data_IF_337991970161
#
_entry.id   IF_337991970161
#
_cell.length_a   1.000
_cell.length_b   1.000
_cell.length_c   1.000
_cell.angle_alpha   90.00
_cell.angle_beta   90.00
_cell.angle_gamma   90.00
#
_symmetry.space_group_name_H-M   'P 1'
#
loop_
_entity.id
_entity.type
_entity.pdbx_description
1 polymer ?
#
# COMPACT_ATOMS: atom_id res chain seq x y z
N UNK A 1 9.19 9.51 -0.02
CA UNK A 1 9.55 10.09 0.07
C UNK A 1 10.69 10.45 0.70
N UNK A 2 10.72 9.67 2.02
CA UNK A 2 11.58 10.49 3.02
C UNK A 2 13.00 10.15 3.27
N UNK A 3 13.41 8.68 1.90
CA UNK A 3 14.61 8.47 1.41
C UNK A 3 15.59 8.93 -0.03
N UNK A 4 15.00 10.07 0.14
CA UNK A 4 15.45 11.05 -1.63
C UNK A 4 16.60 11.73 -0.72
N UNK A 5 16.89 12.01 0.62
CA UNK A 5 18.45 12.91 0.55
C UNK A 5 18.50 12.56 2.30
N UNK A 6 19.58 13.05 2.74
CA UNK A 6 20.14 13.27 3.73
C UNK A 6 19.93 14.74 4.51
N UNK A 7 19.53 14.56 5.71
CA UNK A 7 19.75 13.57 7.01
C UNK A 7 18.24 12.30 6.92
N UNK A 8 17.12 13.25 6.22
CA UNK A 8 16.02 12.10 6.30
C UNK A 8 15.82 10.69 5.72
N UNK A 9 16.91 10.30 5.14
CA UNK A 9 16.91 9.13 4.58
C UNK A 9 17.73 7.81 5.62
N UNK A 10 18.89 8.68 6.46
CA UNK A 10 19.46 7.57 7.11
C UNK A 10 18.58 7.86 8.68
N UNK A 11 17.83 8.89 8.74
CA UNK A 11 17.00 8.90 9.85
C UNK A 11 15.55 7.87 9.82
N UNK A 12 15.05 7.53 8.71
CA UNK A 12 14.14 6.77 8.19
C UNK A 12 14.67 5.35 8.12
N UNK A 13 15.63 5.13 7.69
CA UNK A 13 16.20 3.81 7.80
C UNK A 13 16.97 2.97 9.00
N UNK A 14 17.20 4.21 10.20
CA UNK A 14 17.54 3.62 11.29
C UNK A 14 16.35 3.92 12.31
N UNK A 15 15.36 4.85 12.06
CA UNK A 15 14.00 4.33 12.55
C UNK A 15 13.24 3.14 12.35
N UNK A 16 13.05 2.03 10.86
CA UNK A 16 12.62 1.65 10.60
C UNK A 16 13.77 -0.10 11.48
N UNK A 17 15.15 0.26 11.31
CA UNK A 17 15.45 -0.72 11.98
C UNK A 17 15.88 -0.56 13.45
N UNK A 18 15.31 0.38 14.09
CA UNK A 18 15.03 -0.11 15.42
C UNK A 18 13.44 -0.40 16.04
N UNK A 19 13.04 0.23 15.29
CA UNK A 19 11.54 -0.23 15.37
C UNK A 19 11.06 -1.93 14.77
N UNK A 20 11.82 -1.86 13.74
CA UNK A 20 11.93 -3.69 13.71
C UNK A 20 12.43 -4.76 14.86
N UNK A 21 13.65 -3.98 15.21
CA UNK A 21 13.95 -4.40 16.73
C UNK A 21 13.15 -4.59 17.68
N UNK A 22 12.67 -3.91 17.91
CA UNK A 22 11.30 -3.62 18.58
C UNK A 22 10.12 -4.31 18.64
N UNK A 23 10.27 -5.24 17.51
CA UNK A 23 9.01 -5.86 17.12
C UNK A 23 7.89 -5.67 16.64
N UNK A 24 7.66 -4.18 16.16
CA UNK A 24 6.75 -3.72 15.57
C UNK A 24 6.86 -3.71 14.53
N UNK A 25 5.58 -3.62 13.55
CA UNK A 25 4.66 -4.05 12.73
C UNK A 25 5.92 -3.16 11.56
N UNK A 26 6.40 -3.11 10.69
CA UNK A 26 6.78 -1.90 9.43
C UNK A 26 5.99 -2.15 8.47
N UNK A 27 5.14 -0.93 8.26
CA UNK A 27 4.21 -0.20 6.73
C UNK A 27 5.10 0.01 6.03
N UNK A 28 5.22 -0.18 4.49
CA UNK A 28 5.97 0.19 3.64
C UNK A 28 4.93 1.21 2.17
N UNK A 29 4.99 2.37 2.10
CA UNK A 29 4.52 3.10 0.93
C UNK A 29 5.60 3.93 0.22
N UNK A 30 6.47 3.39 -1.19
CA UNK A 30 7.24 3.91 -1.25
C UNK A 30 6.96 5.56 -2.09
N UNK A 31 5.99 6.00 -2.56
CA UNK A 31 5.35 7.10 -2.57
C UNK A 31 5.92 7.46 -3.74
N UNK A 32 6.37 6.99 -4.81
CA UNK A 32 7.06 7.39 -6.23
C UNK A 32 7.20 8.96 -6.65
N UNK A 33 8.10 9.36 -6.44
CA UNK A 33 7.55 10.70 -7.25
C UNK A 33 9.05 11.21 -8.46
N UNK A 34 9.08 10.85 -9.13
CA UNK A 34 10.06 11.42 -10.03
C UNK A 34 10.87 12.62 -10.00
N UNK A 35 10.44 13.47 -9.81
CA UNK A 35 10.94 15.00 -9.71
C UNK A 35 11.73 14.90 -8.69
N UNK A 36 11.98 14.41 -7.34
CA UNK A 36 12.78 13.83 -5.74
C UNK A 36 13.81 13.05 -6.33
N UNK A 37 13.94 12.63 -7.45
CA UNK A 37 15.18 11.94 -7.68
C UNK A 37 16.14 12.28 -8.71
N UNK A 38 17.02 11.81 -8.74
CA UNK A 38 18.07 12.35 -9.73
C UNK A 38 17.88 11.91 -11.01
N UNK A 39 17.30 10.24 -10.74
CA UNK A 39 17.88 9.06 -11.89
C UNK A 39 16.45 7.93 -11.33
N UNK A 40 15.76 7.45 -12.55
CA UNK A 40 15.12 6.42 -12.10
C UNK A 40 15.80 4.97 -11.14
N UNK A 41 17.03 5.02 -11.72
CA UNK A 41 17.88 3.84 -10.89
C UNK A 41 18.51 4.52 -9.48
N UNK A 42 18.67 5.70 -9.10
CA UNK A 42 18.06 6.21 -7.79
C UNK A 42 17.29 5.94 -6.84
N UNK A 43 16.17 6.47 -7.29
CA UNK A 43 14.69 6.23 -7.48
C UNK A 43 14.63 5.32 -6.68
N UNK A 44 15.24 4.28 -7.73
CA UNK A 44 14.57 2.06 -7.06
C UNK A 44 15.85 1.33 -6.39
N UNK A 45 17.16 2.21 -6.67
CA UNK A 45 17.74 1.80 -4.90
C UNK A 45 17.97 2.51 -3.99
N UNK A 46 17.20 3.81 -4.10
CA UNK A 46 16.86 4.01 -2.42
C UNK A 46 15.55 3.36 -2.35
N UNK A 47 14.41 3.41 -2.75
CA UNK A 47 13.73 2.97 -2.24
C UNK A 47 13.56 1.28 -2.19
N UNK A 48 14.34 0.60 -2.42
CA UNK A 48 14.72 -0.98 -2.47
C UNK A 48 15.43 -0.55 -0.94
N UNK A 49 16.33 -0.21 -0.66
CA UNK A 49 17.30 0.17 0.54
C UNK A 49 16.51 -0.27 1.80
N UNK A 50 14.86 -0.70 2.37
CA UNK A 50 14.60 -0.67 3.31
C UNK A 50 13.55 -1.77 3.13
N UNK A 51 13.43 -2.22 1.63
CA UNK A 51 12.27 -3.11 1.83
C UNK A 51 12.59 -4.64 2.59
N UNK A 52 13.94 -4.88 3.08
CA UNK A 52 14.50 -6.20 3.51
C UNK A 52 13.79 -5.55 5.36
N UNK A 53 13.59 -4.62 5.68
CA UNK A 53 12.78 -4.32 6.92
C UNK A 53 11.19 -4.22 7.23
N UNK A 54 10.74 -4.66 5.65
CA UNK A 54 9.19 -4.69 5.69
C UNK A 54 8.61 -5.77 5.81
N UNK A 55 7.21 -5.50 6.64
CA UNK A 55 6.33 -6.90 7.09
C UNK A 55 5.16 -6.58 5.77
N UNK A 56 4.87 -5.20 5.75
CA UNK A 56 3.60 -5.37 4.81
C UNK A 56 3.55 -3.83 3.47
N UNK A 57 3.80 -4.21 2.49
CA UNK A 57 4.06 -3.22 1.65
C UNK A 57 3.03 -2.85 0.40
N UNK A 58 2.48 -1.48 0.46
CA UNK A 58 2.17 -1.06 -0.59
C UNK A 58 2.57 -0.46 -1.86
N UNK A 59 2.72 -0.79 -3.45
CA UNK A 59 3.14 -0.21 -4.61
C UNK A 59 1.92 0.19 -5.32
N UNK A 60 2.47 0.95 -6.34
CA UNK A 60 1.72 0.50 -7.57
C UNK A 60 2.07 -0.06 -8.63
N UNK A 61 1.16 -0.27 -9.31
CA UNK A 61 1.95 -0.89 -10.83
C UNK A 61 2.95 -0.82 -11.17
N UNK A 62 3.11 0.82 -11.29
CA UNK A 62 4.72 1.56 -12.29
C UNK A 62 5.78 1.12 -11.32
N UNK A 63 5.35 1.59 -9.82
CA UNK A 63 6.43 1.41 -8.76
C UNK A 63 6.71 0.06 -8.68
N UNK A 64 5.76 -0.98 -8.54
CA UNK A 64 6.23 -2.37 -8.70
C UNK A 64 7.15 -2.52 -9.35
N UNK A 65 6.96 -2.53 -10.85
CA UNK A 65 8.02 -2.62 -11.99
C UNK A 65 9.31 -2.01 -11.93
N UNK A 66 9.39 -0.60 -11.67
CA UNK A 66 10.29 -0.20 -11.33
C UNK A 66 11.75 -0.91 -10.07
N UNK A 67 10.79 -0.55 -9.08
CA UNK A 67 11.45 -1.47 -7.70
C UNK A 67 11.86 -3.02 -8.38
N UNK A 68 11.75 -3.81 -9.05
CA UNK A 68 12.11 -5.36 -9.74
C UNK A 68 12.64 -5.60 -10.67
N UNK A 69 12.04 -4.19 -11.81
CA UNK A 69 12.52 -4.42 -13.20
C UNK A 69 12.09 -5.91 -14.13
N UNK A 70 11.15 -5.65 -13.30
CA UNK A 70 9.78 -6.98 -13.76
C UNK A 70 9.29 -6.63 -14.87
N UNK A 71 8.46 -7.47 -15.56
CA UNK A 71 8.10 -7.08 -16.85
C UNK A 71 6.16 -7.00 -16.85
N UNK A 72 5.83 -7.58 -15.29
CA UNK A 72 4.58 -8.18 -14.96
C UNK A 72 4.07 -7.29 -13.66
N UNK A 73 3.39 -7.04 -13.18
CA UNK A 73 3.20 -6.42 -11.81
C UNK A 73 3.30 -7.47 -10.84
N UNK A 74 2.23 -9.12 -11.37
CA UNK A 74 2.38 -9.80 -10.16
C UNK A 74 3.78 -10.80 -10.49
N UNK A 75 4.60 -10.51 -11.15
CA UNK A 75 6.07 -10.91 -11.16
C UNK A 75 6.75 -10.18 -9.92
N UNK A 76 6.24 -8.67 -10.33
CA UNK A 76 7.10 -8.08 -9.12
C UNK A 76 6.88 -7.85 -7.91
N UNK A 77 5.43 -8.41 -7.45
CA UNK A 77 4.67 -8.26 -6.46
C UNK A 77 5.33 -10.15 -5.40
N UNK A 78 5.66 -10.58 -6.69
CA UNK A 78 6.36 -12.02 -5.83
C UNK A 78 7.65 -11.99 -5.82
N UNK A 79 8.44 -11.18 -6.64
CA UNK A 79 10.05 -10.46 -6.07
C UNK A 79 10.29 -9.67 -5.38
N UNK A 80 9.16 -8.69 -4.96
CA UNK A 80 9.02 -8.02 -3.88
C UNK A 80 8.96 -9.30 -2.55
N UNK A 81 7.80 -9.72 -2.37
CA UNK A 81 7.66 -10.85 -1.36
C UNK A 81 9.33 -11.65 -1.19
N UNK A 82 10.03 -11.95 -1.95
CA UNK A 82 11.31 -12.26 -2.03
C UNK A 82 12.37 -12.06 -1.01
N UNK A 83 12.00 -10.22 -0.95
CA UNK A 83 12.98 -9.18 -0.58
C UNK A 83 12.78 -8.91 1.00
N UNK A 84 11.94 -9.79 1.42
CA UNK A 84 11.57 -9.20 3.11
C UNK A 84 9.75 -9.13 3.15
N UNK A 85 8.87 -8.66 2.57
CA UNK A 85 7.62 -8.24 2.96
C UNK A 85 6.88 -9.69 2.97
N UNK A 86 6.10 -9.79 3.69
CA UNK A 86 5.25 -11.06 4.39
C UNK A 86 3.73 -10.49 3.32
N UNK A 87 3.22 -9.55 2.47
CA UNK A 87 2.29 -8.81 1.93
C UNK A 87 2.49 -7.82 1.18
N UNK A 88 2.37 -8.13 0.20
CA UNK A 88 2.41 -6.93 -0.98
C UNK A 88 1.01 -6.35 -1.53
N UNK A 89 0.47 -5.41 -1.22
CA UNK A 89 -0.37 -4.89 -2.33
C UNK A 89 0.24 -4.35 -3.31
N UNK A 90 -0.45 -4.64 -4.76
CA UNK A 90 0.15 -4.03 -5.82
C UNK A 90 -1.48 -3.29 -6.16
N UNK A 91 -1.20 -1.76 -6.33
CA UNK A 91 -2.53 -0.73 -6.63
C UNK A 91 -2.72 -0.87 -8.35
N UNK A 92 -3.76 -0.99 -8.55
CA UNK A 92 -3.93 -1.04 -10.18
C UNK A 92 -4.99 0.23 -10.57
N UNK A 93 -4.86 1.52 -9.86
CA UNK A 93 -6.17 2.42 -9.84
C UNK A 93 -7.73 1.75 -10.12
N UNK A 94 -8.16 1.84 -10.86
CA UNK A 94 -9.83 1.68 -10.65
C UNK A 94 -9.88 0.21 -11.53
N UNK A 95 -9.01 -0.66 -11.88
CA UNK A 95 -8.84 -1.79 -11.29
C UNK A 95 -9.55 -2.75 -10.22
N UNK A 96 -8.52 -1.99 -9.38
CA UNK A 96 -8.53 -2.46 -7.90
C UNK A 96 -7.01 -2.67 -6.95
N UNK A 97 -6.87 -3.90 -6.56
CA UNK A 97 -5.40 -4.38 -6.02
C UNK A 97 -5.45 -5.64 -6.21
N UNK A 98 -4.10 -6.09 -6.54
CA UNK A 98 -3.68 -7.37 -6.32
C UNK A 98 -2.91 -7.66 -5.06
N UNK A 99 -3.52 -8.31 -4.37
CA UNK A 99 -2.75 -8.78 -2.80
C UNK A 99 -2.18 -10.07 -3.03
N UNK A 100 -0.72 -10.02 -2.86
CA UNK A 100 0.01 -10.89 -2.58
C UNK A 100 0.81 -11.42 -1.59
N UNK A 101 0.95 -12.68 -1.09
CA UNK A 101 1.32 -13.37 0.06
C UNK A 101 2.24 -14.62 -0.83
N UNK A 102 2.89 -15.37 0.65
CA UNK A 102 3.77 -16.24 0.07
C UNK A 102 2.86 -17.58 -0.05
N UNK A 103 1.29 -17.65 0.36
CA UNK A 103 0.83 -18.86 0.27
C UNK A 103 -0.39 -18.15 -1.07
N UNK A 104 -1.04 -17.17 -0.72
CA UNK A 104 -1.82 -16.48 -1.73
C UNK A 104 -1.90 -15.42 -2.99
N UNK A 105 -2.71 -15.13 -4.00
CA UNK A 105 -2.53 -14.51 -4.22
C UNK A 105 -3.77 -14.25 -5.26
N UNK A 106 -4.59 -12.83 -5.61
CA UNK A 106 -5.88 -12.82 -5.81
C UNK A 106 -6.09 -11.26 -5.90
N UNK A 107 -6.90 -10.96 -6.84
CA UNK A 107 -7.27 -9.54 -7.27
C UNK A 107 -8.60 -8.98 -6.94
N UNK A 108 -8.52 -8.31 -5.90
CA UNK A 108 -10.03 -7.40 -5.67
C UNK A 108 -10.07 -6.54 -6.21
N UNK A 109 -11.17 -6.57 -6.55
CA UNK A 109 -11.80 -5.19 -7.76
C UNK A 109 -12.02 -4.06 -6.97
N UNK A 110 -11.77 -2.93 -7.98
CA UNK A 110 -12.47 -1.70 -6.76
C UNK A 110 -13.70 -1.65 -6.98
N UNK A 111 -14.19 -0.99 -5.96
CA UNK A 111 -15.41 -0.51 -6.52
C UNK A 111 -15.95 0.71 -7.73
N UNK A 112 -16.81 0.69 -8.09
CA UNK A 112 -17.20 1.76 -9.60
C UNK A 112 -17.77 2.80 -8.84
N UNK A 113 -16.66 3.96 -9.10
CA UNK A 113 -16.93 5.07 -8.93
C UNK A 113 -16.66 6.15 -10.26
N UNK A 114 -17.39 7.60 -10.31
CA UNK A 114 -16.67 8.43 -11.02
C UNK A 114 -15.80 9.08 -10.01
N UNK A 115 -14.50 9.32 -10.57
CA UNK A 115 -13.83 9.86 -10.06
C UNK A 115 -13.86 11.47 -10.71
N UNK A 116 -13.51 12.52 -10.12
CA UNK A 116 -13.13 13.96 -9.31
C UNK A 116 -11.93 14.02 -9.46
N UNK A 117 -11.24 13.67 -8.66
CA UNK A 117 -9.92 13.71 -8.34
C UNK A 117 -9.22 12.74 -7.81
N UNK A 118 -7.58 12.18 -8.43
CA UNK A 118 -6.93 10.91 -7.94
C UNK A 118 -6.61 11.26 -7.08
N UNK A 119 -5.88 12.68 -6.73
CA UNK A 119 -5.50 13.16 -5.52
C UNK A 119 -5.50 12.50 -4.35
N UNK A 120 -4.39 11.12 -3.65
CA UNK A 120 -4.53 10.84 -2.70
C UNK A 120 -4.85 9.60 -2.50
N UNK A 121 -5.80 8.89 -3.72
CA UNK A 121 -6.20 7.62 -3.89
C UNK A 121 -5.18 6.24 -3.08
N UNK A 122 -4.08 6.44 -3.51
CA UNK A 122 -3.24 5.55 -3.31
C UNK A 122 -3.17 5.42 -1.38
N UNK A 123 -3.04 6.67 -1.51
CA UNK A 123 -2.71 6.88 0.48
C UNK A 123 -4.29 6.47 1.01
N UNK A 124 -5.10 6.82 0.95
CA UNK A 124 -6.35 6.59 1.12
C UNK A 124 -6.77 5.19 1.40
N UNK A 125 -6.16 4.44 -0.02
CA UNK A 125 -6.33 3.02 0.11
C UNK A 125 -5.54 2.42 0.88
N UNK A 126 -4.47 3.11 1.48
CA UNK A 126 -2.90 2.33 2.37
C UNK A 126 -3.62 2.43 3.62
N UNK A 127 -4.43 3.71 4.06
CA UNK A 127 -5.07 4.24 5.34
C UNK A 127 -6.11 3.02 5.85
N UNK A 128 -7.06 3.07 4.81
CA UNK A 128 -8.17 2.41 4.51
C UNK A 128 -8.05 0.44 5.36
N UNK A 129 -6.91 0.04 4.37
CA UNK A 129 -6.26 -1.29 4.48
C UNK A 129 -6.07 -1.25 6.11
N UNK A 130 -4.69 -0.49 6.66
CA UNK A 130 -3.92 -0.37 7.85
C UNK A 130 -5.09 -0.69 9.05
N UNK A 131 -6.16 0.45 8.87
CA UNK A 131 -6.94 0.94 9.85
C UNK A 131 -8.05 -0.13 10.08
N UNK A 132 -8.66 -0.98 9.11
CA UNK A 132 -9.00 -2.30 9.01
C UNK A 132 -8.39 -3.52 9.85
N UNK A 133 -6.82 -3.37 9.06
CA UNK A 133 -5.98 -4.41 9.89
C UNK A 133 -5.82 -4.10 11.25
N UNK A 134 -5.78 -3.38 11.46
CA UNK A 134 -5.62 -2.62 13.55
C UNK A 134 -6.56 -3.02 13.78
N UNK A 135 -7.74 -3.06 13.07
CA UNK A 135 -9.04 -3.18 14.25
C UNK A 135 -9.54 -4.80 14.36
N UNK A 136 -8.46 -5.97 13.65
CA UNK A 136 -8.57 -7.51 14.22
C UNK A 136 -7.87 -7.19 15.39
N UNK A 137 -7.01 -6.64 16.13
CA UNK A 137 -5.89 -6.68 17.32
C UNK A 137 -4.93 -8.04 17.34
N UNK A 138 -4.05 -8.73 15.88
CA UNK A 138 -4.00 -9.45 15.44
C UNK A 138 -2.67 -8.93 15.03
N UNK A 139 -1.65 -10.19 15.10
CA UNK A 139 -0.37 -9.99 14.88
C UNK A 139 -0.79 -10.39 13.54
N UNK A 140 0.18 -10.02 12.21
CA UNK A 140 -0.13 -10.27 10.54
C UNK A 140 -0.16 -11.92 10.38
N UNK A 141 0.88 -12.37 11.09
CA UNK A 141 0.78 -14.12 10.83
C UNK A 141 -0.60 -14.87 11.28
N UNK A 142 -1.61 -14.47 12.16
CA UNK A 142 -2.38 -14.64 12.68
C UNK A 142 -3.81 -14.13 11.86
N UNK A 143 -3.39 -13.50 10.87
CA UNK A 143 -4.40 -12.71 9.82
C UNK A 143 -4.74 -14.03 9.21
N UNK A 144 -6.13 -14.25 8.73
CA UNK A 144 -6.34 -15.09 7.70
C UNK A 144 -6.65 -14.42 6.44
N UNK A 145 -6.06 -15.54 5.24
CA UNK A 145 -6.50 -14.61 4.08
C UNK A 145 -7.78 -13.61 3.87
N UNK A 146 -9.34 -14.15 4.29
CA UNK A 146 -10.61 -13.16 4.36
C UNK A 146 -10.62 -12.48 5.14
N UNK A 147 -9.52 -12.53 6.26
CA UNK A 147 -9.07 -10.78 7.12
C UNK A 147 -8.36 -9.80 6.13
N UNK A 148 -7.40 -10.42 5.69
CA UNK A 148 -6.66 -9.52 4.60
C UNK A 148 -7.26 -9.39 3.64
N UNK A 149 -8.15 -9.84 2.93
CA UNK A 149 -9.08 -9.31 1.94
C UNK A 149 -9.97 -8.38 1.99
N UNK A 150 -10.50 -8.79 3.18
CA UNK A 150 -11.58 -7.83 3.94
C UNK A 150 -10.31 -6.13 4.14
N UNK A 151 -9.29 -6.83 4.22
CA UNK A 151 -8.58 -5.07 4.52
C UNK A 151 -8.45 -4.16 3.26
N UNK A 152 -7.90 -4.91 2.20
CA UNK A 152 -7.87 -4.89 0.83
C UNK A 152 -9.57 -4.09 0.11
N UNK A 153 -10.94 -4.60 0.68
CA UNK A 153 -12.05 -4.26 0.22
C UNK A 153 -12.22 -2.72 1.08
N UNK A 154 -11.60 -2.31 2.30
CA UNK A 154 -11.95 -1.31 3.22
C UNK A 154 -11.17 -0.73 2.29
N UNK A 155 -10.01 -1.18 2.30
CA UNK A 155 -9.45 0.08 1.27
C UNK A 155 -9.28 0.29 0.18
N UNK A 156 -10.32 0.01 -0.73
CA UNK A 156 -10.58 0.31 -1.84
C UNK A 156 -11.95 0.84 -1.65
N UNK A 157 -13.09 0.82 -0.67
CA UNK A 157 -13.78 1.54 -0.36
C UNK A 157 -13.21 3.10 -0.17
N UNK A 158 -12.19 3.33 0.86
CA UNK A 158 -12.12 4.42 0.93
C UNK A 158 -11.65 5.15 -0.20
N UNK A 159 -10.76 4.45 -0.92
CA UNK A 159 -9.80 4.88 -2.40
C UNK A 159 -11.58 5.46 -3.35
N UNK A 160 -12.39 4.28 -3.27
CA UNK A 160 -13.55 4.80 -4.11
C UNK A 160 -14.17 6.14 -3.90
N UNK A 161 -14.47 6.13 -2.36
CA UNK A 161 -15.06 7.25 -1.58
C UNK A 161 -14.48 8.81 -1.67
N UNK A 162 -12.74 8.90 -1.59
CA UNK A 162 -11.99 9.51 -1.81
C UNK A 162 -11.99 10.20 -3.04
N UNK A 163 -11.69 9.48 -4.11
CA UNK A 163 -12.16 9.93 -5.32
C UNK A 163 -13.45 10.99 -5.50
N UNK A 164 -14.26 11.20 -5.15
CA UNK A 164 -15.66 11.85 -5.46
C UNK A 164 -15.46 13.13 -5.14
N UNK A 165 -14.35 13.42 -4.37
CA UNK A 165 -14.47 14.66 -3.91
C UNK A 165 -13.19 15.49 -4.33
N UNK A 166 -12.84 16.76 -4.82
CA UNK A 166 -11.43 17.16 -5.00
C UNK A 166 -10.31 17.17 -3.49
N UNK A 167 -9.11 17.00 -3.60
CA UNK A 167 -8.12 17.26 -2.73
C UNK A 167 -7.90 16.06 -1.92
N UNK A 168 -6.53 15.81 -1.57
CA UNK A 168 -6.76 14.45 -0.66
C UNK A 168 -7.05 14.54 0.86
N UNK A 169 -6.25 15.27 1.62
CA UNK A 169 -6.75 14.66 2.91
C UNK A 169 -8.40 15.40 2.64
N UNK A 170 -8.79 16.91 2.63
CA UNK A 170 -9.88 17.08 2.95
C UNK A 170 -11.15 16.10 1.93
N UNK A 171 -10.62 15.45 0.77
CA UNK A 171 -11.22 13.97 0.54
C UNK A 171 -11.70 13.15 1.38
N UNK A 172 -10.91 12.47 2.00
CA UNK A 172 -10.71 10.63 3.42
C UNK A 172 -12.39 10.38 3.98
N UNK A 173 -13.06 9.86 3.30
CA UNK A 173 -14.11 9.55 3.83
C UNK A 173 -13.98 9.51 5.71
N UNK A 174 -15.05 9.50 6.61
CA UNK A 174 -15.22 8.93 7.80
C UNK A 174 -15.37 7.56 7.90
N UNK A 175 -15.30 7.36 9.08
CA UNK A 175 -15.04 5.59 9.32
C UNK A 175 -17.11 5.06 9.15
N UNK A 176 -17.98 5.90 9.41
CA UNK A 176 -19.19 5.58 9.22
C UNK A 176 -19.47 5.76 7.54
N UNK A 177 -18.59 6.72 6.86
CA UNK A 177 -19.14 7.33 5.57
C UNK A 177 -18.87 5.88 4.86
N UNK A 178 -17.45 5.21 5.41
CA UNK A 178 -17.17 3.85 4.89
C UNK A 178 -18.20 2.48 5.49
N UNK A 179 -18.35 2.51 6.33
CA UNK A 179 -19.25 1.32 6.59
C UNK A 179 -20.35 1.86 6.48
N UNK A 180 -21.20 2.47 6.00
CA UNK A 180 -22.95 2.67 5.07
C UNK A 180 -22.19 2.62 3.70
N UNK A 181 -21.01 2.79 3.16
CA UNK A 181 -21.15 2.35 1.75
C UNK A 181 -20.69 0.57 1.35
N UNK A 182 -20.06 0.33 1.96
CA UNK A 182 -19.55 -0.95 2.32
C UNK A 182 -20.87 -1.81 2.87
N UNK A 183 -21.76 -1.30 3.75
CA UNK A 183 -23.10 -2.50 3.93
C UNK A 183 -24.10 -2.16 2.59
N UNK A 184 -23.80 -1.14 2.28
CA UNK A 184 -24.92 -0.77 0.75
C UNK A 184 -24.63 -1.38 -0.52
N UNK A 185 -23.31 -1.32 -0.49
CA UNK A 185 -22.32 -1.99 -2.05
C UNK A 185 -22.32 -3.69 -1.87
N UNK A 186 -21.95 -4.20 -0.30
CA UNK A 186 -21.89 -5.58 -0.62
C UNK A 186 -23.21 -6.54 0.20
N UNK A 187 -24.38 -5.70 0.55
CA UNK A 187 -25.88 -6.53 0.51
C UNK A 187 -25.86 -7.02 -0.97
#
# INVERSE_FOLDING_TARGET
LSLTDEPSRSATWEAARLAKAAGALISYDPNYRPPLWRSQEEAAEGMKSVVSLVDVMKVSDEESLLLTGETTYEKAALRLLAQGPKLVAVTLGGDGVLLVSKAHQEMIPAFRTEAVDTTGAGDSFWGGFLSRFLSYEKELEQMTWDELKNCAVTGNAVASLCVRKRGGIPAVPSRDEVEAFLHSTLA
#
